data_IF_554765625917
#
_entry.id   IF_554765625917
#
_cell.length_a   1.000
_cell.length_b   1.000
_cell.length_c   1.000
_cell.angle_alpha   90.00
_cell.angle_beta   90.00
_cell.angle_gamma   90.00
#
_symmetry.space_group_name_H-M   'P 1'
#
loop_
_entity.id
_entity.type
_entity.pdbx_description
1 polymer ?
#
# COMPACT_ATOMS: atom_id res chain seq x y z
N UNK A 1 16.70 6.64 1.43
CA UNK A 1 16.59 5.76 0.02
C UNK A 1 15.33 5.24 -0.03
N UNK A 2 14.63 4.61 0.77
CA UNK A 2 13.54 4.20 1.00
C UNK A 2 12.30 5.42 0.78
N UNK A 3 11.83 6.22 1.58
CA UNK A 3 11.32 7.13 1.62
C UNK A 3 10.95 7.69 0.26
N UNK A 4 11.60 8.19 -0.25
CA UNK A 4 11.72 8.86 -1.71
C UNK A 4 11.31 7.54 -3.07
N UNK A 5 12.02 6.79 -2.29
CA UNK A 5 11.19 5.46 -3.56
C UNK A 5 9.73 5.59 -3.62
N UNK A 6 8.93 5.16 -2.19
CA UNK A 6 7.75 5.14 -2.14
C UNK A 6 7.58 6.46 -2.73
N UNK A 7 7.76 8.13 -2.44
CA UNK A 7 7.35 8.98 -2.95
C UNK A 7 6.94 9.30 -4.28
N UNK A 8 8.36 8.73 -5.24
CA UNK A 8 8.40 8.49 -6.33
C UNK A 8 7.05 7.73 -7.42
N UNK A 9 7.34 6.30 -6.80
CA UNK A 9 6.14 5.22 -6.96
C UNK A 9 5.17 6.36 -6.81
N UNK A 10 4.59 5.73 -5.79
CA UNK A 10 3.14 7.07 -5.61
C UNK A 10 2.78 7.96 -6.69
N UNK A 11 3.83 8.93 -7.07
CA UNK A 11 3.75 9.68 -8.05
C UNK A 11 3.27 9.36 -9.31
N UNK A 12 4.12 8.55 -9.51
CA UNK A 12 4.08 7.83 -10.91
C UNK A 12 2.94 6.79 -11.05
N UNK A 13 1.87 6.21 -10.07
CA UNK A 13 1.06 5.79 -9.80
C UNK A 13 -0.03 6.34 -9.87
N UNK A 14 -0.30 7.59 -9.28
CA UNK A 14 -0.96 8.65 -9.09
C UNK A 14 -1.34 9.36 -10.80
N UNK A 15 -0.61 9.99 -11.49
CA UNK A 15 -0.48 10.58 -12.16
C UNK A 15 -1.08 9.87 -13.48
N UNK A 16 -0.22 7.96 -13.34
CA UNK A 16 -0.66 7.41 -14.41
C UNK A 16 -2.14 7.02 -14.40
N UNK A 17 -3.01 6.61 -12.91
CA UNK A 17 -4.24 6.01 -13.11
C UNK A 17 -5.28 7.41 -12.69
N UNK A 18 -4.93 8.41 -12.57
CA UNK A 18 -5.75 10.01 -12.54
C UNK A 18 -5.14 10.98 -13.75
N UNK A 19 -4.52 11.00 -14.43
CA UNK A 19 -3.87 12.09 -15.20
C UNK A 19 -4.95 13.23 -15.48
N UNK A 20 -6.17 13.10 -14.98
CA UNK A 20 -7.32 14.27 -15.32
C UNK A 20 -7.34 15.19 -13.68
N UNK A 21 -6.75 14.11 -12.79
CA UNK A 21 -6.62 14.58 -11.37
C UNK A 21 -5.36 15.45 -11.04
N UNK A 22 -4.58 14.34 -11.53
CA UNK A 22 -2.89 14.99 -11.12
C UNK A 22 -2.40 14.52 -12.57
N UNK A 23 -1.98 15.89 -12.53
CA UNK A 23 -1.35 16.44 -13.90
C UNK A 23 0.10 16.60 -13.38
N UNK A 24 0.62 17.07 -12.32
CA UNK A 24 1.66 17.07 -12.06
C UNK A 24 2.02 17.43 -10.57
N UNK A 25 2.45 16.20 -9.86
CA UNK A 25 2.13 15.96 -8.16
C UNK A 25 3.89 16.28 -8.12
N UNK A 26 4.31 17.39 -7.05
CA UNK A 26 5.43 17.35 -6.90
C UNK A 26 6.34 17.14 -5.59
N UNK A 27 7.16 16.35 -5.11
CA UNK A 27 7.68 16.03 -4.32
C UNK A 27 7.70 16.76 -3.22
N UNK A 28 7.21 16.66 -1.60
CA UNK A 28 7.37 17.46 -0.31
C UNK A 28 7.37 17.06 0.43
N UNK A 29 7.93 17.55 1.20
CA UNK A 29 7.61 17.33 3.28
C UNK A 29 6.15 17.88 3.81
N UNK A 30 5.44 16.66 4.20
CA UNK A 30 4.16 16.88 4.99
C UNK A 30 3.63 17.58 4.36
N UNK A 31 2.69 17.32 3.12
CA UNK A 31 2.41 15.87 3.35
C UNK A 31 3.45 15.62 1.70
N UNK A 32 3.85 14.51 2.01
CA UNK A 32 4.62 14.13 1.10
C UNK A 32 4.72 14.17 -0.83
N UNK A 33 3.59 14.33 -0.88
CA UNK A 33 3.37 14.85 -2.15
C UNK A 33 2.18 16.22 -2.27
N UNK A 34 2.30 16.98 -3.28
CA UNK A 34 1.53 18.12 -3.26
C UNK A 34 0.87 18.28 -4.72
N UNK A 35 -0.01 18.49 -4.98
CA UNK A 35 -0.92 18.71 -6.43
C UNK A 35 -1.15 20.39 -5.57
N UNK A 36 -0.24 21.54 -6.55
CA UNK A 36 -0.79 23.07 -6.30
C UNK A 36 -2.16 23.54 -6.50
N UNK A 37 -2.46 22.88 -7.94
CA UNK A 37 -3.65 23.34 -8.81
C UNK A 37 -4.92 22.97 -7.65
N UNK A 38 -5.16 21.54 -6.93
CA UNK A 38 -6.06 21.08 -6.62
C UNK A 38 -6.37 21.73 -5.33
N UNK A 39 -4.99 22.06 -4.73
CA UNK A 39 -4.80 22.02 -3.25
C UNK A 39 -4.63 21.08 -2.66
N UNK A 40 -4.07 19.60 -3.13
CA UNK A 40 -4.44 18.21 -2.38
C UNK A 40 -3.15 18.11 -1.73
N UNK A 41 -3.18 17.28 -0.61
CA UNK A 41 -2.00 16.84 -0.32
C UNK A 41 -2.10 15.23 -0.16
N UNK A 42 -1.22 14.81 -0.51
CA UNK A 42 -0.95 13.39 -0.64
C UNK A 42 0.49 12.53 0.46
N UNK A 43 -0.76 11.35 1.18
CA UNK A 43 0.67 11.52 2.41
C UNK A 43 1.10 9.89 2.00
N UNK A 44 2.28 9.63 1.84
CA UNK A 44 2.90 8.17 1.09
C UNK A 44 3.44 7.44 2.84
N UNK A 45 2.79 5.93 2.75
CA UNK A 45 3.32 4.82 3.64
C UNK A 45 3.41 3.66 2.87
N UNK A 46 4.12 3.13 3.33
CA UNK A 46 4.91 1.93 3.33
C UNK A 46 3.85 0.46 4.53
N UNK A 47 3.27 -0.53 4.04
CA UNK A 47 2.78 -1.09 5.24
C UNK A 47 3.12 -2.31 4.94
N UNK A 48 3.98 -2.34 5.89
CA UNK A 48 4.44 -4.24 6.02
C UNK A 48 4.82 -4.42 7.81
N UNK A 49 4.97 -5.55 8.33
CA UNK A 49 5.31 -6.13 9.62
C UNK A 49 6.57 -5.33 9.47
N UNK A 50 7.24 -4.80 10.67
CA UNK A 50 8.53 -4.67 11.19
C UNK A 50 9.70 -5.79 10.97
N UNK A 51 9.38 -6.64 11.05
CA UNK A 51 10.16 -8.06 11.44
C UNK A 51 10.47 -8.53 9.50
N UNK A 52 9.53 -8.33 8.87
CA UNK A 52 9.26 -8.71 7.23
C UNK A 52 9.99 -7.27 6.56
N UNK A 53 9.90 -6.48 6.89
CA UNK A 53 10.23 -5.17 6.28
C UNK A 53 11.66 -4.99 7.04
N UNK A 54 12.24 -5.85 7.80
CA UNK A 54 13.74 -5.87 7.98
C UNK A 54 14.46 -7.26 7.39
N UNK A 55 13.74 -8.13 7.14
CA UNK A 55 13.73 -9.46 6.53
C UNK A 55 14.24 -9.04 4.83
N UNK A 56 13.33 -8.51 4.39
CA UNK A 56 13.22 -7.75 2.90
C UNK A 56 14.39 -7.33 2.91
N UNK A 57 15.29 -6.05 3.22
CA UNK A 57 16.44 -5.38 3.78
C UNK A 57 17.24 -6.22 3.74
N UNK A 58 17.38 -7.34 4.37
CA UNK A 58 18.68 -8.31 4.60
C UNK A 58 19.02 -9.30 3.40
N UNK A 59 17.62 -9.65 3.16
CA UNK A 59 17.71 -10.63 1.45
C UNK A 59 18.65 -9.90 0.79
N UNK A 60 17.77 -8.71 -0.08
CA UNK A 60 18.07 -7.78 -0.55
C UNK A 60 19.09 -7.35 -0.89
N UNK A 61 20.26 -6.94 0.36
CA UNK A 61 21.49 -6.87 0.32
C UNK A 61 22.12 -8.22 0.00
N UNK A 62 21.77 -9.16 0.23
CA UNK A 62 22.40 -10.29 0.41
C UNK A 62 23.00 -10.70 -1.38
N UNK A 63 21.02 -10.87 -2.02
CA UNK A 63 20.80 -10.88 -3.37
C UNK A 63 21.64 -10.20 -4.54
N UNK A 64 21.55 -8.89 -3.86
CA UNK A 64 22.70 -8.13 -4.90
C UNK A 64 23.88 -7.87 -4.72
N UNK A 65 24.24 -8.98 -3.65
CA UNK A 65 25.87 -8.77 -3.86
C UNK A 65 26.13 -7.47 -2.81
N UNK A 66 25.74 -6.77 -1.69
CA UNK A 66 25.79 -5.88 -1.32
C UNK A 66 25.88 -5.34 0.35
N UNK A 67 26.19 -6.97 0.85
CA UNK A 67 26.06 -7.59 2.10
C UNK A 67 27.68 -7.06 2.23
N UNK A 68 27.97 -6.77 3.32
CA UNK A 68 29.66 -5.92 3.84
C UNK A 68 29.84 -7.50 4.31
N UNK A 69 28.91 -8.48 5.05
CA UNK A 69 29.39 -9.75 5.95
C UNK A 69 28.12 -10.19 5.79
N UNK A 70 28.64 -11.71 4.57
CA UNK A 70 27.29 -12.43 4.26
C UNK A 70 26.64 -13.86 5.62
N UNK A 71 28.35 -14.00 5.71
CA UNK A 71 27.40 -15.12 7.35
C UNK A 71 26.89 -14.54 8.26
N UNK A 72 27.00 -13.36 8.50
CA UNK A 72 25.77 -12.13 9.89
C UNK A 72 24.88 -11.77 9.34
N UNK A 73 24.63 -11.15 8.15
CA UNK A 73 23.51 -11.26 7.50
C UNK A 73 22.63 -12.56 6.84
N UNK A 74 22.81 -13.72 6.52
CA UNK A 74 22.05 -15.32 7.00
C UNK A 74 21.74 -15.00 8.27
N UNK A 75 22.81 -15.15 8.86
CA UNK A 75 22.47 -15.63 10.57
C UNK A 75 21.29 -14.62 11.25
N UNK A 76 21.15 -13.34 10.37
CA UNK A 76 20.00 -12.27 10.85
C UNK A 76 18.79 -12.52 10.29
N UNK A 77 18.66 -13.70 9.20
CA UNK A 77 17.82 -13.86 8.66
C UNK A 77 17.07 -15.10 9.46
N UNK A 78 17.67 -16.49 9.38
CA UNK A 78 17.59 -17.13 10.49
C UNK A 78 17.10 -16.78 11.71
N UNK A 79 17.67 -15.25 12.70
CA UNK A 79 16.79 -14.74 13.84
C UNK A 79 15.68 -14.78 13.77
N UNK A 80 15.47 -14.13 12.15
CA UNK A 80 14.11 -13.56 11.86
C UNK A 80 12.89 -14.54 11.05
N UNK A 81 13.14 -16.26 11.70
CA UNK A 81 12.69 -17.03 10.98
C UNK A 81 12.88 -17.89 9.55
N UNK A 82 13.60 -16.90 8.80
CA UNK A 82 13.85 -16.73 7.25
C UNK A 82 14.85 -17.78 7.19
N UNK A 83 14.69 -18.54 6.19
CA UNK A 83 16.00 -19.34 5.67
C UNK A 83 16.39 -18.12 4.13
N UNK A 84 17.76 -18.56 4.11
CA UNK A 84 18.15 -17.78 2.95
C UNK A 84 18.03 -18.34 1.78
N UNK A 85 17.26 -17.95 0.13
CA UNK A 85 17.03 -18.59 -0.28
C UNK A 85 17.48 -17.39 -1.32
N UNK A 86 18.85 -17.81 -2.18
CA UNK A 86 19.61 -16.84 -3.53
C UNK A 86 18.37 -16.47 -4.61
N UNK A 87 17.29 -17.15 -5.00
CA UNK A 87 16.45 -16.81 -5.75
C UNK A 87 15.40 -16.22 -5.51
N UNK A 88 14.67 -16.80 -4.22
CA UNK A 88 13.35 -15.77 -3.97
C UNK A 88 13.53 -15.64 -2.35
N UNK A 89 12.32 -14.35 -2.34
CA UNK A 89 11.69 -13.60 -0.65
C UNK A 89 10.71 -14.50 -0.53
N UNK A 90 9.91 -14.92 -0.20
CA UNK A 90 8.41 -15.26 0.17
C UNK A 90 7.96 -14.95 1.73
N UNK A 91 7.12 -13.50 1.78
CA UNK A 91 6.46 -13.23 2.33
C UNK A 91 5.42 -14.09 3.04
N UNK A 92 4.95 -15.43 3.81
CA UNK A 92 4.47 -15.86 4.15
C UNK A 92 3.46 -15.24 5.27
N UNK A 93 2.15 -14.85 4.87
CA UNK A 93 1.25 -13.89 5.08
C UNK A 93 -0.09 -14.39 5.86
N UNK A 94 0.09 -15.63 6.17
CA UNK A 94 -0.87 -16.50 6.33
C UNK A 94 -2.33 -16.53 6.01
N UNK A 95 -3.46 -16.43 7.01
CA UNK A 95 -4.35 -16.49 6.49
C UNK A 95 -5.58 -15.41 6.62
N UNK A 96 -6.59 -15.32 5.42
CA UNK A 96 -7.37 -14.13 5.70
C UNK A 96 -8.41 -14.50 5.37
N UNK A 97 -8.76 -15.60 6.46
CA UNK A 97 -10.10 -15.95 6.27
C UNK A 97 -10.66 -15.90 7.76
N UNK A 98 -9.70 -15.13 8.96
CA UNK A 98 -9.15 -14.91 10.23
C UNK A 98 -9.98 -13.61 10.59
N UNK A 99 -10.25 -13.12 11.70
CA UNK A 99 -10.55 -11.68 12.27
C UNK A 99 -9.44 -10.89 11.80
N UNK A 100 -10.28 -9.64 10.99
CA UNK A 100 -10.19 -9.23 9.46
C UNK A 100 -8.88 -7.68 10.95
N UNK A 101 -9.24 -7.64 11.80
CA UNK A 101 -8.56 -6.64 12.82
C UNK A 101 -7.52 -7.70 13.20
N UNK A 102 -7.33 -8.89 13.40
CA UNK A 102 -6.11 -9.52 13.63
C UNK A 102 -5.45 -10.57 12.39
N UNK A 103 -6.17 -10.65 11.26
CA UNK A 103 -5.27 -11.14 10.43
C UNK A 103 -4.34 -9.90 9.51
N UNK A 104 -3.53 -10.49 8.23
CA UNK A 104 -3.27 -9.75 7.60
C UNK A 104 -3.21 -8.42 7.06
N UNK A 105 -4.42 -7.83 6.81
CA UNK A 105 -4.84 -7.00 6.65
C UNK A 105 -5.00 -5.59 7.75
N UNK A 106 -5.01 -5.65 8.87
CA UNK A 106 -4.41 -5.06 10.25
C UNK A 106 -2.92 -4.54 10.03
N UNK A 107 -2.36 -4.92 9.31
CA UNK A 107 -0.90 -3.89 8.99
C UNK A 107 -1.49 -2.67 7.87
N UNK A 108 -2.53 -2.62 7.57
CA UNK A 108 -3.00 -1.59 6.41
C UNK A 108 -3.62 -0.56 7.11
N UNK A 109 -4.53 -1.36 8.43
CA UNK A 109 -5.49 -0.43 9.12
C UNK A 109 -4.08 0.09 10.28
N UNK A 110 -3.33 -0.59 11.03
CA UNK A 110 -2.38 0.24 11.85
C UNK A 110 -0.99 1.32 10.85
N UNK A 111 -1.39 1.24 9.79
CA UNK A 111 -0.61 2.18 8.99
C UNK A 111 -1.27 3.21 8.55
N UNK A 112 -2.73 3.38 8.03
CA UNK A 112 -3.88 4.33 8.15
C UNK A 112 -3.85 4.65 9.55
N UNK A 113 -4.33 4.23 10.35
CA UNK A 113 -4.10 5.10 11.57
C UNK A 113 -2.94 5.80 12.16
N UNK A 114 -1.76 5.63 12.17
CA UNK A 114 -1.02 6.18 12.20
C UNK A 114 -0.67 7.42 11.70
N UNK A 115 -0.90 7.19 10.57
CA UNK A 115 -1.24 8.70 9.14
C UNK A 115 -2.42 9.62 10.10
N UNK A 116 -3.32 9.00 10.07
CA UNK A 116 -4.85 9.49 10.78
C UNK A 116 -4.28 10.73 11.87
N UNK A 117 -3.75 9.48 12.61
CA UNK A 117 -3.08 10.16 13.95
C UNK A 117 -2.10 11.81 13.58
N UNK A 118 -0.98 11.09 13.12
CA UNK A 118 -0.19 12.50 12.50
C UNK A 118 -0.76 13.44 12.20
N UNK A 119 -1.60 13.19 11.16
CA UNK A 119 -2.22 14.51 10.46
C UNK A 119 -3.06 15.11 11.62
N UNK A 120 -3.72 14.58 12.32
CA UNK A 120 -3.73 15.65 13.59
C UNK A 120 -2.97 16.34 14.84
N UNK A 121 -1.95 15.63 14.70
CA UNK A 121 -0.73 15.80 15.26
C UNK A 121 -0.32 17.02 15.59
N UNK A 122 -0.63 18.39 16.78
CA UNK A 122 -0.03 19.47 16.97
C UNK A 122 1.29 19.59 16.96
N UNK A 123 2.43 18.64 17.26
CA UNK A 123 3.67 18.95 16.86
C UNK A 123 4.43 18.15 15.47
N UNK A 124 2.99 17.26 14.12
CA UNK A 124 3.72 16.98 13.02
C UNK A 124 4.08 18.33 12.21
N UNK A 125 3.66 19.32 12.24
CA UNK A 125 3.60 20.83 11.51
C UNK A 125 3.31 19.99 9.99
N UNK A 126 2.26 19.67 10.04
CA UNK A 126 1.27 19.81 8.35
C UNK A 126 1.11 21.34 7.93
N UNK A 127 1.86 21.20 6.37
CA UNK A 127 0.80 22.17 5.69
C UNK A 127 -0.12 22.36 6.05
N UNK A 128 -1.02 23.66 6.23
CA UNK A 128 -2.59 23.79 5.86
C UNK A 128 -3.15 23.41 4.53
N UNK A 129 -3.60 22.50 3.91
CA UNK A 129 -3.97 22.12 2.58
C UNK A 129 -5.60 21.86 2.93
N UNK A 130 -5.82 21.93 1.67
CA UNK A 130 -7.76 21.87 1.32
C UNK A 130 -8.01 20.55 1.75
N UNK A 131 -7.62 19.66 0.88
CA UNK A 131 -7.63 17.67 0.90
C UNK A 131 -6.87 17.08 1.32
N UNK A 132 -6.69 16.60 2.31
CA UNK A 132 -5.71 15.39 2.27
C UNK A 132 -6.32 13.94 2.04
N UNK A 133 -5.23 13.39 1.34
CA UNK A 133 -5.27 11.80 1.22
C UNK A 133 -3.85 11.03 1.53
N UNK A 134 -4.04 9.82 1.06
CA UNK A 134 -3.43 8.81 1.87
C UNK A 134 -2.52 7.86 0.72
N UNK A 135 -1.68 7.95 0.41
CA UNK A 135 -1.23 6.88 -0.64
C UNK A 135 -0.39 5.43 0.09
N UNK A 136 -1.00 4.77 0.43
CA UNK A 136 -0.63 3.04 1.01
C UNK A 136 0.25 1.96 0.34
N UNK A 137 1.45 2.35 -0.21
CA UNK A 137 2.22 0.53 -0.58
C UNK A 137 2.50 -0.74 -0.03
N UNK A 138 1.35 -1.79 -0.27
CA UNK A 138 1.72 -2.75 0.68
C UNK A 138 1.44 -4.14 -0.17
N UNK A 139 2.03 -4.98 0.60
CA UNK A 139 2.08 -6.73 -0.50
C UNK A 139 0.90 -7.66 0.10
N UNK A 140 -0.18 -6.59 0.82
CA UNK A 140 -1.13 -7.32 1.22
C UNK A 140 -2.48 -7.86 -0.27
N UNK A 141 -2.79 -8.30 0.47
CA UNK A 141 -4.23 -8.69 -0.39
C UNK A 141 -5.38 -8.65 0.15
N UNK A 142 -6.46 -8.26 -0.30
CA UNK A 142 -7.99 -8.23 0.13
C UNK A 142 -8.46 -8.99 -0.61
N UNK A 143 -9.42 -9.76 -0.04
CA UNK A 143 -10.36 -10.70 -0.51
C UNK A 143 -11.49 -10.05 -1.03
N UNK A 144 -12.06 -10.32 -1.62
CA UNK A 144 -13.63 -9.38 -1.92
C UNK A 144 -14.45 -9.51 -1.02
N UNK A 145 -14.79 -10.70 -0.29
CA UNK A 145 -15.64 -10.92 0.52
C UNK A 145 -15.78 -9.90 1.90
N UNK A 146 -14.13 -9.08 2.04
CA UNK A 146 -13.81 -8.52 3.26
C UNK A 146 -13.66 -6.74 2.87
N UNK A 147 -14.05 -6.65 1.85
CA UNK A 147 -14.19 -5.34 1.20
C UNK A 147 -15.05 -4.39 1.58
N UNK A 148 -16.54 -4.59 2.16
CA UNK A 148 -17.29 -4.06 3.01
C UNK A 148 -16.95 -3.67 4.40
N UNK A 149 -16.13 -4.60 4.92
CA UNK A 149 -15.65 -4.87 6.01
C UNK A 149 -14.53 -4.09 6.54
N UNK A 150 -13.31 -3.49 5.43
CA UNK A 150 -12.16 -2.97 5.09
C UNK A 150 -12.73 -1.01 5.70
N UNK A 151 -14.17 -1.14 4.29
CA UNK A 151 -14.19 0.29 4.11
C UNK A 151 -15.00 0.76 5.53
N UNK A 152 -15.38 -0.13 6.12
CA UNK A 152 -16.39 0.07 7.66
C UNK A 152 -15.07 0.52 8.67
N UNK A 153 -13.91 -0.41 8.91
CA UNK A 153 -12.86 -0.26 9.22
C UNK A 153 -11.69 1.11 9.28
N UNK A 154 -12.41 1.27 7.77
CA UNK A 154 -11.26 2.38 7.56
C UNK A 154 -11.91 4.22 8.32
N UNK A 155 -13.40 3.60 7.76
CA UNK A 155 -14.15 5.09 8.71
C UNK A 155 -14.00 5.15 10.10
N UNK A 156 -13.82 4.32 10.98
CA UNK A 156 -14.25 4.18 11.77
C UNK A 156 -12.22 4.69 12.75
N UNK A 157 -11.49 4.65 11.77
CA UNK A 157 -9.96 4.79 11.60
C UNK A 157 -9.92 6.44 11.58
N UNK A 158 -10.16 6.62 10.41
CA UNK A 158 -10.63 8.01 9.47
C UNK A 158 -11.33 9.18 10.50
N UNK A 159 -11.14 8.90 11.55
CA UNK A 159 -12.65 10.20 12.18
C UNK A 159 -12.34 11.26 13.08
N UNK A 160 -11.07 11.77 12.49
CA UNK A 160 -10.62 12.72 14.26
C UNK A 160 -10.59 14.52 12.79
N UNK A 161 -10.44 14.91 13.19
CA UNK A 161 -10.98 16.62 12.93
C UNK A 161 -10.22 16.40 11.47
N UNK A 162 -8.59 16.41 11.02
CA UNK A 162 -8.63 16.48 9.61
C UNK A 162 -8.43 15.16 9.43
N UNK A 163 -8.63 14.97 8.12
CA UNK A 163 -9.42 13.30 8.04
C UNK A 163 -8.74 13.04 6.08
N UNK A 164 -8.42 11.74 5.85
CA UNK A 164 -8.23 11.60 4.60
C UNK A 164 -9.39 11.44 3.67
N UNK A 165 -9.24 12.51 2.39
CA UNK A 165 -10.78 12.08 1.54
C UNK A 165 -10.65 11.03 0.68
N UNK A 166 -9.56 10.71 0.22
CA UNK A 166 -9.33 9.45 -0.07
C UNK A 166 -7.85 8.62 0.09
N UNK A 167 -8.17 6.77 0.18
CA UNK A 167 -7.46 5.82 0.65
C UNK A 167 -7.21 5.40 -0.68
N UNK A 168 -5.51 5.29 -0.88
CA UNK A 168 -5.39 4.29 -1.91
C UNK A 168 -4.37 3.31 -1.48
N UNK A 169 -4.55 2.34 -1.87
CA UNK A 169 -4.19 0.89 -1.42
C UNK A 169 -3.52 0.21 -2.48
N UNK A 170 -2.33 0.24 -3.14
CA UNK A 170 -1.35 -0.55 -4.09
C UNK A 170 -1.00 -2.01 -2.83
N UNK A 171 -1.82 -2.82 -3.95
CA UNK A 171 -1.62 -4.59 -3.64
C UNK A 171 0.07 -5.04 -4.55
N UNK A 172 0.39 -6.55 -4.32
CA UNK A 172 1.32 -7.17 -4.87
C UNK A 172 0.59 -7.75 -6.28
N UNK A 173 -0.83 -7.58 -6.60
CA UNK A 173 -1.54 -8.10 -7.40
C UNK A 173 -2.06 -6.99 -8.86
N UNK A 174 -1.04 -5.65 -8.45
CA UNK A 174 -1.06 -4.98 -9.55
C UNK A 174 -2.25 -4.11 -9.58
N UNK A 175 -3.45 -4.12 -8.24
CA UNK A 175 -4.27 -3.04 -7.96
C UNK A 175 -3.81 -2.09 -7.60
N UNK A 176 -4.92 -1.34 -7.66
CA UNK A 176 -5.14 -0.02 -6.43
C UNK A 176 -6.27 0.38 -6.49
N UNK A 177 -6.53 -0.11 -5.03
CA UNK A 177 -7.85 0.01 -4.18
C UNK A 177 -7.82 1.47 -4.10
N UNK A 178 -9.41 2.65 -4.66
CA UNK A 178 -9.58 3.34 -3.96
C UNK A 178 -10.98 3.35 -3.24
N UNK A 179 -10.45 3.77 -1.92
CA UNK A 179 -11.29 4.25 -0.91
C UNK A 179 -11.74 5.51 -0.88
N UNK A 180 -13.12 5.59 -1.24
CA UNK A 180 -13.46 7.22 -1.22
C UNK A 180 -14.29 7.13 0.01
N UNK A 181 -13.61 7.57 1.11
CA UNK A 181 -14.26 7.96 2.59
C UNK A 181 -14.86 8.97 2.38
N UNK A 182 -15.54 9.73 1.64
CA UNK A 182 -16.29 10.79 1.33
C UNK A 182 -17.77 10.40 0.61
N UNK A 183 -17.69 9.02 -0.22
CA UNK A 183 -18.89 9.04 -0.91
C UNK A 183 -19.28 6.98 -0.50
N UNK A 184 -18.48 6.74 0.50
CA UNK A 184 -18.38 5.59 0.87
C UNK A 184 -18.33 4.05 -0.25
N UNK A 185 -17.74 4.58 -0.64
CA UNK A 185 -17.47 3.27 -2.54
C UNK A 185 -15.77 3.11 -2.39
N UNK A 186 -15.64 2.21 -3.52
CA UNK A 186 -14.41 1.72 -3.44
C UNK A 186 -14.75 1.54 -5.41
N UNK A 187 -13.25 1.95 -5.92
CA UNK A 187 -13.38 1.76 -7.01
C UNK A 187 -11.81 0.87 -7.03
N UNK A 188 -11.89 0.01 -7.98
CA UNK A 188 -10.63 -0.74 -8.07
C UNK A 188 -9.95 -0.31 -9.33
N UNK A 189 -8.35 -0.10 -9.37
CA UNK A 189 -8.08 0.03 -11.04
C UNK A 189 -6.92 -1.01 -11.07
N UNK A 190 -6.47 -1.65 -12.21
CA UNK A 190 -5.59 -2.62 -12.88
C UNK A 190 -4.07 -1.64 -13.36
N UNK A 191 -2.91 -1.93 -12.74
CA UNK A 191 -1.69 -0.97 -13.26
C UNK A 191 -1.13 -1.80 -14.65
N UNK A 192 -1.75 -2.22 -14.92
CA UNK A 192 -1.93 -3.00 -16.80
C UNK A 192 -3.14 -3.20 -17.07
N UNK A 193 -3.18 -3.45 -18.54
CA UNK A 193 -4.61 -3.50 -19.03
C UNK A 193 -4.10 -3.97 -20.30
N UNK A 194 -3.98 -5.16 -20.76
CA UNK A 194 -4.96 -5.67 -21.45
C UNK A 194 -4.86 -7.18 -21.80
N UNK A 195 -3.66 -8.39 -20.99
CA UNK A 195 -3.70 -9.04 -21.37
C UNK A 195 -4.09 -10.38 -20.60
N UNK A 196 -4.35 -9.66 -18.70
CA UNK A 196 -4.92 -10.54 -18.00
C UNK A 196 -6.47 -10.61 -18.11
N UNK A 197 -7.24 -9.43 -18.47
CA UNK A 197 -8.38 -9.45 -18.87
C UNK A 197 -9.17 -10.43 -19.54
N UNK A 198 -8.36 -11.09 -20.22
CA UNK A 198 -8.61 -11.84 -21.46
C UNK A 198 -8.27 -12.89 -20.41
N UNK A 199 -7.64 -13.68 -20.20
CA UNK A 199 -7.52 -15.09 -19.37
C UNK A 199 -8.77 -14.40 -18.04
N UNK A 200 -9.30 -13.80 -17.69
CA UNK A 200 -10.21 -13.75 -16.63
C UNK A 200 -11.80 -14.12 -17.41
N UNK A 201 -11.63 -13.33 -18.58
CA UNK A 201 -12.91 -13.46 -19.09
C UNK A 201 -13.40 -14.77 -19.91
N UNK A 202 -12.17 -15.60 -20.49
CA UNK A 202 -12.42 -16.49 -20.89
C UNK A 202 -12.44 -17.96 -19.60
N UNK A 203 -11.91 -17.33 -18.55
CA UNK A 203 -12.42 -18.51 -16.83
C UNK A 203 -14.22 -18.68 -16.84
N UNK A 204 -14.55 -17.86 -17.80
CA UNK A 204 -16.43 -17.46 -17.34
C UNK A 204 -16.73 -18.28 -18.30
N UNK A 205 -17.07 -19.49 -18.57
CA UNK A 205 -18.08 -19.99 -19.13
C UNK A 205 -17.89 -20.33 -20.65
N UNK A 206 -17.14 -21.70 -20.84
CA UNK A 206 -18.37 -22.08 -21.99
C UNK A 206 -18.84 -23.99 -21.43
N UNK A 207 -19.07 -24.33 -20.97
CA UNK A 207 -19.82 -25.69 -20.96
C UNK A 207 -20.57 -26.16 -22.44
N UNK A 208 -19.92 -26.55 -23.37
CA UNK A 208 -20.60 -26.97 -24.22
C UNK A 208 -20.60 -28.87 -24.26
N UNK A 209 -21.81 -28.90 -23.45
CA UNK A 209 -22.45 -30.48 -23.63
C UNK A 209 -22.26 -30.69 -25.08
N UNK A 210 -21.87 -31.96 -25.36
CA UNK A 210 -22.55 -32.54 -26.21
C UNK A 210 -22.60 -33.58 -25.67
#
# INVERSE_FOLDING_TARGET
MKKHFNEYFAKVVLESCFPQKFDILEISDKPDLRHFVSGTGIEVTYSMPKKEAEAVNVWHRLYNGKSKNCEKDIERLYQLGIEYDSQLFVWDQGCYDENIKQGPIKEFFDAVKQKVERLNSKTAEYAEIAHYELFVNSTILIPNEQIMAVIGILKEINNLGKKFEIIYLITNEQKLYVFDMVNENLTIKYLYNHLIRISEINSTVIIFTA
#
